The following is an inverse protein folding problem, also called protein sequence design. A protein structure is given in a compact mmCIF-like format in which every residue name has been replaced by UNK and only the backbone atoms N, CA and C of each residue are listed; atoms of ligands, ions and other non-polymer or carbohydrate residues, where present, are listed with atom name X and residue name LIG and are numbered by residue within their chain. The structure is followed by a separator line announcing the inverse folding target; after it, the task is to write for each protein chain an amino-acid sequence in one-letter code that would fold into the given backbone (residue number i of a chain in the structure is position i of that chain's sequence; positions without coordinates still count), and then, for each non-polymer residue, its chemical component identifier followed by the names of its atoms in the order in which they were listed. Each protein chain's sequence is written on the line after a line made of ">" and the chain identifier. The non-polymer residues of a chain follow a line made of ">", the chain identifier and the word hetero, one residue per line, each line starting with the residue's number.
data_IF_216026359054
#
_entry.id   IF_216026359054
#
_cell.length_a   1.000
_cell.length_b   1.000
_cell.length_c   1.000
_cell.angle_alpha   90.00
_cell.angle_beta   90.00
_cell.angle_gamma   90.00
#
_symmetry.space_group_name_H-M   'P 1'
#
loop_
_entity.id
_entity.type
_entity.pdbx_description
1 polymer ?
#
# COMPACT_ATOMS: atom_id res chain seq x y z
N UNK A 1 -12.47 -8.28 28.08
CA UNK A 1 -11.94 -7.29 27.23
C UNK A 1 -11.41 -8.38 25.90
N UNK A 2 -12.63 -7.89 24.49
CA UNK A 2 -12.19 -8.80 23.59
C UNK A 2 -10.87 -7.97 22.79
N UNK A 3 -10.29 -9.15 22.49
CA UNK A 3 -8.67 -8.45 21.42
C UNK A 3 -9.08 -7.82 20.75
N UNK A 4 -8.99 -6.93 20.35
CA UNK A 4 -9.75 -6.04 19.25
C UNK A 4 -8.70 -6.51 18.06
N UNK A 5 -8.63 -7.53 17.11
CA UNK A 5 -7.87 -7.18 16.03
C UNK A 5 -7.40 -6.40 14.99
N UNK A 6 -6.73 -5.87 15.75
CA UNK A 6 -6.14 -4.79 14.83
C UNK A 6 -6.04 -4.89 13.40
N UNK A 7 -6.90 -5.16 12.55
CA UNK A 7 -6.91 -4.76 11.40
C UNK A 7 -6.24 -3.64 10.35
N UNK A 8 -5.33 -4.06 9.84
CA UNK A 8 -4.25 -2.76 9.94
C UNK A 8 -3.99 -2.65 8.32
N UNK A 9 -3.73 -1.86 8.11
CA UNK A 9 -3.07 -2.24 6.43
C UNK A 9 -1.87 -2.52 6.57
N UNK A 10 -0.97 -2.16 7.60
CA UNK A 10 0.46 -2.07 7.36
C UNK A 10 0.58 -3.82 7.66
N UNK A 11 -0.03 -4.39 7.64
CA UNK A 11 -0.25 -5.84 7.91
C UNK A 11 -0.84 -6.76 6.99
N UNK A 12 -1.37 -6.23 5.46
CA UNK A 12 -1.92 -6.96 4.62
C UNK A 12 -0.41 -7.17 3.79
N UNK A 13 -0.23 -8.33 3.28
CA UNK A 13 0.15 -8.93 2.55
C UNK A 13 0.61 -7.80 1.10
N UNK A 14 1.67 -7.74 0.94
CA UNK A 14 1.95 -6.83 -0.02
C UNK A 14 1.81 -7.07 -1.21
N UNK A 15 1.10 -7.96 -2.05
CA UNK A 15 0.43 -8.66 -3.24
C UNK A 15 -0.79 -7.76 -3.23
N UNK A 16 -1.66 -7.81 -2.20
CA UNK A 16 -3.28 -7.32 -1.89
C UNK A 16 -2.71 -5.92 -1.84
N UNK A 17 -1.38 -5.16 -1.22
CA UNK A 17 -1.47 -3.55 -1.45
C UNK A 17 -1.46 -3.32 -3.07
N UNK A 18 -0.81 -4.32 -3.76
CA UNK A 18 -0.38 -3.87 -4.97
C UNK A 18 -1.94 -3.64 -6.00
N UNK A 19 -3.09 -5.18 -5.57
CA UNK A 19 -4.39 -5.26 -6.05
C UNK A 19 -4.90 -3.59 -5.82
N UNK A 20 -4.66 -3.72 -4.95
CA UNK A 20 -5.21 -1.90 -4.27
C UNK A 20 -5.07 -0.72 -5.21
N UNK A 21 -3.65 -0.87 -5.51
CA UNK A 21 -2.74 0.10 -6.41
C UNK A 21 -3.39 0.04 -7.86
N UNK A 22 -3.73 -1.25 -8.09
CA UNK A 22 -4.27 -1.28 -9.59
C UNK A 22 -5.25 -0.54 -9.91
N UNK A 23 -5.97 -0.44 -8.71
CA UNK A 23 -7.05 0.58 -9.77
C UNK A 23 -7.05 2.29 -9.26
N UNK A 24 -5.82 2.47 -9.14
CA UNK A 24 -5.45 3.47 -8.95
C UNK A 24 -4.80 4.23 -10.05
N UNK A 25 -4.60 5.22 -10.74
CA UNK A 25 -3.61 6.70 -11.67
C UNK A 25 -2.32 6.25 -10.50
N UNK A 26 -1.05 6.50 -11.85
CA UNK A 26 0.26 6.27 -10.96
C UNK A 26 0.31 7.48 -10.36
N UNK A 27 -0.28 8.79 -11.07
CA UNK A 27 -0.25 10.10 -10.00
C UNK A 27 -0.44 10.05 -8.80
N UNK A 28 -2.37 9.29 -8.84
CA UNK A 28 -2.58 9.27 -7.59
C UNK A 28 -1.96 8.77 -6.37
N UNK A 29 -1.45 7.55 -6.95
CA UNK A 29 -0.50 6.62 -6.40
C UNK A 29 0.95 7.32 -5.80
N UNK A 30 1.74 8.19 -6.42
CA UNK A 30 2.98 8.67 -6.30
C UNK A 30 2.50 9.57 -5.32
N UNK A 31 1.87 10.94 -5.21
CA UNK A 31 1.35 11.67 -4.78
C UNK A 31 0.98 11.70 -3.25
N UNK A 32 -0.36 10.34 -3.08
CA UNK A 32 -1.27 10.05 -1.82
C UNK A 32 -0.36 9.55 -1.12
N UNK A 33 0.64 8.59 -1.51
CA UNK A 33 1.26 7.35 -0.84
C UNK A 33 2.89 7.41 -0.06
N UNK A 34 3.33 8.66 -1.32
CA UNK A 34 4.76 8.96 -0.67
C UNK A 34 4.38 10.04 0.36
N UNK A 35 5.25 9.60 1.60
CA UNK A 35 5.18 10.40 2.82
C UNK A 35 4.23 10.41 3.59
N UNK A 36 3.53 9.36 3.63
CA UNK A 36 2.58 8.46 4.21
C UNK A 36 3.44 7.98 5.74
N UNK A 37 3.46 6.60 5.41
CA UNK A 37 4.90 6.27 6.08
C UNK A 37 6.46 5.29 5.37
N UNK A 38 7.14 5.38 5.82
CA UNK A 38 8.16 4.02 5.12
C UNK A 38 8.08 2.73 4.85
N UNK A 39 6.63 2.45 4.59
CA UNK A 39 6.53 0.90 4.08
C UNK A 39 5.77 1.55 3.01
N UNK A 40 4.87 2.26 2.89
CA UNK A 40 4.07 2.55 1.95
C UNK A 40 5.41 3.99 0.75
N UNK A 41 6.29 4.42 0.85
CA UNK A 41 7.47 4.94 0.37
C UNK A 41 8.32 3.18 -0.21
N UNK A 42 8.51 2.23 0.22
CA UNK A 42 9.12 0.83 -0.18
C UNK A 42 8.26 0.37 -1.30
N UNK A 43 7.07 0.03 -0.91
CA UNK A 43 5.84 -0.63 -1.72
C UNK A 43 5.62 0.10 -3.36
N UNK A 44 5.69 1.56 -3.49
CA UNK A 44 5.79 2.64 -4.34
C UNK A 44 6.93 2.29 -4.88
N UNK A 45 8.20 2.44 -4.27
CA UNK A 45 9.52 2.26 -5.17
C UNK A 45 9.80 0.84 -5.62
N UNK A 46 9.03 0.12 -4.86
CA UNK A 46 9.00 -1.42 -5.60
C UNK A 46 7.95 -1.99 -6.62
N UNK A 47 6.94 -1.02 -6.60
CA UNK A 47 5.72 -1.32 -7.46
C UNK A 47 5.79 -0.76 -8.68
N UNK A 48 6.03 -2.37 -9.61
CA UNK A 48 6.26 -2.25 -10.82
C UNK A 48 4.95 -3.10 -11.54
N UNK A 49 4.04 -1.86 -12.20
CA UNK A 49 2.34 -2.88 -12.80
C UNK A 49 2.62 -3.58 -14.07
N UNK A 50 3.58 -3.06 -14.62
CA UNK A 50 3.34 -3.69 -15.88
C UNK A 50 4.64 -4.95 -15.98
N UNK A 51 5.07 -5.65 -15.03
CA UNK A 51 6.68 -6.25 -15.03
C UNK A 51 5.40 -7.80 -14.47
#
# INVERSE_FOLDING_TARGET
>A
MPKQSIASFLTLPVELVYRILDHQDDFTIICSMTNVCQRFNSIVNSYDRFQ
#
